data_IF_619763952132
#
_entry.id   IF_619763952132
#
_cell.length_a   1.000
_cell.length_b   1.000
_cell.length_c   1.000
_cell.angle_alpha   90.00
_cell.angle_beta   90.00
_cell.angle_gamma   90.00
#
_symmetry.space_group_name_H-M   'P 1'
#
loop_
_entity.id
_entity.type
_entity.pdbx_description
1 polymer ?
#
# COMPACT_ATOMS: atom_id res chain seq x y z
N UNK A 1 -25.37 11.63 13.57
CA UNK A 1 -24.23 12.71 14.10
C UNK A 1 -23.59 13.33 12.69
N UNK A 2 -24.57 14.62 13.20
CA UNK A 2 -24.24 16.02 11.77
C UNK A 2 -22.49 16.19 12.10
N UNK A 3 -22.27 16.04 10.79
CA UNK A 3 -20.33 17.10 10.62
C UNK A 3 -20.56 18.32 11.21
N UNK A 4 -19.71 19.02 11.85
CA UNK A 4 -19.53 20.07 12.26
C UNK A 4 -20.76 19.94 13.55
N UNK A 5 -21.01 19.52 14.15
CA UNK A 5 -22.09 19.87 15.69
C UNK A 5 -21.50 18.35 16.81
N UNK A 6 -20.37 17.83 16.15
CA UNK A 6 -19.96 16.76 17.67
C UNK A 6 -18.88 17.97 18.40
N UNK A 7 -19.29 17.11 19.58
CA UNK A 7 -18.32 17.57 21.15
C UNK A 7 -16.97 16.64 20.77
N UNK A 8 -16.85 15.99 20.00
CA UNK A 8 -15.24 15.61 20.21
C UNK A 8 -14.10 16.37 19.34
N UNK A 9 -13.63 15.89 19.83
CA UNK A 9 -11.72 16.93 18.93
C UNK A 9 -12.00 17.03 17.47
N UNK A 10 -11.89 15.26 16.96
CA UNK A 10 -11.66 14.62 15.93
C UNK A 10 -13.04 15.65 14.78
N UNK A 11 -13.89 15.92 15.65
CA UNK A 11 -15.12 16.54 14.61
C UNK A 11 -15.47 17.84 14.54
N UNK A 12 -14.63 18.87 15.09
CA UNK A 12 -14.66 20.33 15.30
C UNK A 12 -14.16 20.31 13.79
N UNK A 13 -14.57 21.33 13.13
CA UNK A 13 -14.73 22.23 11.73
C UNK A 13 -13.26 22.54 11.70
N UNK A 14 -12.02 23.32 12.65
CA UNK A 14 -11.11 23.68 13.02
C UNK A 14 -10.35 22.74 12.93
N UNK A 15 -10.79 21.54 13.03
CA UNK A 15 -9.59 20.15 13.00
C UNK A 15 -10.08 19.26 11.59
N UNK A 16 -10.60 20.08 11.23
CA UNK A 16 -10.99 19.28 9.64
C UNK A 16 -10.21 19.33 8.62
N UNK A 17 -9.16 18.80 7.82
CA UNK A 17 -8.46 19.11 7.08
C UNK A 17 -6.68 19.94 6.94
N UNK A 18 -6.28 19.86 8.24
CA UNK A 18 -4.99 20.54 8.06
C UNK A 18 -4.34 19.07 7.48
N UNK A 19 -3.80 20.25 6.71
CA UNK A 19 -2.65 19.65 5.78
C UNK A 19 -1.60 19.37 6.36
N UNK A 20 -1.57 18.19 6.74
CA UNK A 20 -0.58 17.66 7.71
C UNK A 20 -0.62 16.84 8.99
N UNK A 21 -0.63 15.43 8.07
CA UNK A 21 -0.45 14.10 8.22
C UNK A 21 -1.68 13.25 9.08
N UNK A 22 -2.57 13.56 9.54
CA UNK A 22 -3.48 12.65 9.85
C UNK A 22 -5.15 13.03 9.46
N UNK A 23 -5.29 12.44 8.43
CA UNK A 23 -6.90 12.60 7.68
C UNK A 23 -7.79 11.74 8.68
N UNK A 24 -8.54 12.54 9.62
CA UNK A 24 -9.30 12.14 10.78
C UNK A 24 -10.24 10.82 10.04
N UNK A 25 -10.52 9.75 10.06
CA UNK A 25 -10.74 8.22 9.20
C UNK A 25 -12.29 8.24 10.34
N UNK A 26 -12.32 9.07 10.72
CA UNK A 26 -14.09 8.39 11.84
C UNK A 26 -14.67 7.93 11.03
N UNK A 27 -15.22 7.25 11.31
CA UNK A 27 -16.50 6.22 10.55
C UNK A 27 -17.86 7.37 10.66
N UNK A 28 -17.95 8.28 11.93
CA UNK A 28 -19.03 9.05 12.28
C UNK A 28 -18.76 10.39 11.20
N UNK A 29 -17.62 10.85 10.71
CA UNK A 29 -17.97 12.18 9.73
C UNK A 29 -17.62 11.49 8.36
N UNK A 30 -16.49 11.02 7.88
CA UNK A 30 -16.78 10.34 6.17
C UNK A 30 -17.89 9.14 5.92
N UNK A 31 -18.73 8.63 6.88
CA UNK A 31 -19.75 7.40 6.60
C UNK A 31 -19.04 6.56 6.05
N UNK A 32 -17.98 6.20 6.07
CA UNK A 32 -16.77 5.35 5.29
C UNK A 32 -16.93 4.44 6.41
N UNK A 33 -16.79 2.85 5.77
CA UNK A 33 -16.34 2.07 6.73
C UNK A 33 -14.58 2.20 6.40
N UNK A 34 -13.70 0.39 7.20
CA UNK A 34 -13.01 0.47 7.30
C UNK A 34 -12.60 0.15 5.42
N UNK A 35 -13.83 -0.83 5.22
CA UNK A 35 -13.59 -1.58 4.22
C UNK A 35 -13.80 -0.49 3.11
N UNK A 36 -14.53 0.87 2.80
CA UNK A 36 -14.26 1.92 1.77
C UNK A 36 -13.28 2.37 1.86
N UNK A 37 -12.57 2.95 2.94
CA UNK A 37 -11.10 3.43 3.15
C UNK A 37 -9.98 2.71 2.43
N UNK A 38 -9.96 1.17 2.49
CA UNK A 38 -9.32 0.20 1.95
C UNK A 38 -9.61 0.57 0.21
N UNK A 39 -10.63 0.54 -0.64
CA UNK A 39 -11.28 0.85 -1.46
C UNK A 39 -10.71 1.73 -2.22
N UNK A 40 -10.94 3.42 -1.41
CA UNK A 40 -10.17 4.67 -1.83
C UNK A 40 -8.83 4.20 -2.11
N UNK A 41 -7.89 3.70 -1.22
CA UNK A 41 -6.70 3.80 -1.24
C UNK A 41 -6.34 2.85 -2.46
N UNK A 42 -7.09 1.43 -2.73
CA UNK A 42 -6.66 0.85 -3.64
C UNK A 42 -6.77 1.72 -4.98
N UNK A 43 -7.96 2.38 -5.20
CA UNK A 43 -8.53 3.06 -6.04
C UNK A 43 -7.39 4.03 -6.54
N UNK A 44 -7.04 4.70 -5.56
CA UNK A 44 -6.22 5.68 -5.80
C UNK A 44 -4.76 5.07 -6.29
N UNK A 45 -3.90 4.14 -5.89
CA UNK A 45 -2.57 3.20 -6.28
C UNK A 45 -2.78 2.70 -7.65
N UNK A 46 -4.10 2.77 -8.19
CA UNK A 46 -4.49 2.22 -9.30
C UNK A 46 -4.49 2.91 -10.41
N UNK A 47 -5.17 4.26 -10.08
CA UNK A 47 -5.48 5.11 -11.02
C UNK A 47 -3.44 5.88 -11.22
N UNK A 48 -3.21 5.92 -9.98
CA UNK A 48 -1.53 6.60 -10.45
C UNK A 48 -0.38 5.91 -10.95
N UNK A 49 -1.19 4.44 -10.83
CA UNK A 49 -0.32 3.22 -11.71
C UNK A 49 -0.46 2.97 -13.18
N UNK A 50 -2.21 3.99 -13.51
CA UNK A 50 -2.81 3.55 -14.70
C UNK A 50 -2.81 1.77 -15.21
N UNK A 51 -3.56 1.70 -14.09
CA UNK A 51 -4.19 0.31 -14.24
C UNK A 51 -5.27 0.01 -14.18
N UNK A 52 -6.38 -0.50 -14.79
CA UNK A 52 -7.53 -0.55 -14.64
C UNK A 52 -7.91 -0.90 -13.26
N UNK A 53 -9.34 -0.67 -12.97
CA UNK A 53 -9.86 -1.33 -11.37
C UNK A 53 -10.18 -2.48 -11.67
N UNK A 54 -10.88 -3.21 -12.81
CA UNK A 54 -11.90 -4.13 -12.85
C UNK A 54 -11.14 -5.44 -12.77
N UNK A 55 -9.89 -5.62 -12.43
CA UNK A 55 -9.51 -6.76 -12.33
C UNK A 55 -10.10 -7.34 -10.80
N UNK A 56 -10.99 -8.40 -11.56
CA UNK A 56 -11.95 -9.36 -10.66
C UNK A 56 -11.23 -10.42 -10.18
N UNK A 57 -10.61 -10.09 -9.03
CA UNK A 57 -9.71 -11.04 -8.72
C UNK A 57 -10.59 -12.02 -7.67
N UNK A 58 -10.64 -13.28 -8.53
CA UNK A 58 -11.69 -14.16 -7.72
C UNK A 58 -11.66 -14.51 -6.05
N UNK A 59 -12.43 -13.89 -5.22
CA UNK A 59 -12.25 -14.19 -3.82
C UNK A 59 -12.24 -15.63 -3.54
N UNK A 60 -11.99 -16.76 -3.60
CA UNK A 60 -11.68 -18.06 -3.45
C UNK A 60 -10.81 -18.30 -4.53
N UNK A 61 -10.06 -17.75 -5.26
CA UNK A 61 -8.56 -17.99 -5.90
C UNK A 61 -7.97 -18.46 -4.64
N UNK A 62 -7.81 -18.32 -3.50
CA UNK A 62 -7.24 -18.88 -2.46
C UNK A 62 -7.78 -19.08 -0.95
N UNK A 63 -7.21 -20.07 -0.59
CA UNK A 63 -7.97 -20.52 1.11
C UNK A 63 -7.13 -20.23 1.62
N UNK A 64 -7.07 -19.48 2.70
CA UNK A 64 -6.23 -19.05 3.79
C UNK A 64 -6.87 -20.15 5.00
N UNK A 65 -5.25 -21.19 5.20
CA UNK A 65 -5.64 -21.70 6.52
C UNK A 65 -4.61 -21.63 7.57
N UNK A 66 -4.94 -21.33 8.71
CA UNK A 66 -3.79 -21.08 9.99
C UNK A 66 -2.63 -22.34 9.82
N UNK A 67 -1.40 -22.03 9.79
CA UNK A 67 -0.29 -22.96 9.67
C UNK A 67 -0.53 -23.30 11.14
N UNK A 68 0.10 -24.21 11.55
CA UNK A 68 -0.15 -24.91 12.98
C UNK A 68 1.21 -24.64 13.61
N UNK A 69 1.21 -24.45 14.80
CA UNK A 69 2.75 -24.63 15.59
C UNK A 69 3.46 -25.86 15.38
N UNK A 70 2.71 -26.94 15.51
CA UNK A 70 3.39 -28.29 15.05
C UNK A 70 3.41 -28.72 13.34
N UNK A 71 3.10 -27.82 12.57
CA UNK A 71 3.44 -28.12 11.11
C UNK A 71 4.89 -29.22 10.96
N UNK A 72 5.27 -29.59 10.56
CA UNK A 72 7.06 -30.04 10.43
C UNK A 72 7.69 -29.11 8.62
N UNK A 73 6.27 -29.10 8.16
CA UNK A 73 6.62 -28.39 6.88
C UNK A 73 7.05 -26.42 7.04
N UNK A 74 6.40 -26.31 8.50
CA UNK A 74 6.21 -24.70 8.72
C UNK A 74 7.94 -23.89 8.58
N UNK A 75 7.92 -23.36 7.80
CA UNK A 75 9.14 -22.05 6.99
C UNK A 75 9.35 -21.99 8.73
N UNK A 76 10.75 -21.82 9.34
CA UNK A 76 11.40 -21.51 10.65
C UNK A 76 10.82 -19.92 10.84
N UNK A 77 10.69 -19.38 11.95
CA UNK A 77 10.56 -17.91 12.53
C UNK A 77 11.37 -16.77 11.86
N UNK A 78 12.96 -16.71 11.83
CA UNK A 78 13.90 -16.16 11.44
C UNK A 78 13.80 -15.87 9.70
N UNK A 79 13.35 -17.37 9.18
CA UNK A 79 13.48 -17.33 7.60
C UNK A 79 12.37 -16.39 7.36
N UNK A 80 10.72 -16.91 8.07
CA UNK A 80 9.88 -15.60 7.72
C UNK A 80 10.20 -14.78 7.99
N UNK A 81 10.67 -14.27 9.03
CA UNK A 81 10.81 -12.45 9.39
C UNK A 81 11.45 -11.72 8.15
N UNK A 82 12.96 -12.72 7.76
CA UNK A 82 13.74 -12.35 6.74
C UNK A 82 13.05 -11.78 5.37
N UNK A 83 11.87 -13.11 5.30
CA UNK A 83 11.56 -12.89 4.15
C UNK A 83 10.05 -11.59 3.91
N UNK A 84 9.73 -11.31 5.32
CA UNK A 84 8.86 -10.00 5.39
C UNK A 84 9.71 -8.87 5.48
N UNK A 85 10.88 -8.65 6.27
CA UNK A 85 12.05 -7.51 5.48
C UNK A 85 12.29 -7.55 4.03
N UNK A 86 12.65 -8.59 3.50
CA UNK A 86 12.69 -8.79 2.05
C UNK A 86 11.35 -7.87 1.38
N UNK A 87 10.29 -8.81 1.23
CA UNK A 87 8.96 -8.13 0.96
C UNK A 87 9.01 -7.01 1.43
N UNK A 88 9.37 -6.07 2.39
CA UNK A 88 9.22 -4.62 2.70
C UNK A 88 9.93 -4.01 1.30
N UNK A 89 11.33 -3.78 1.90
CA UNK A 89 12.35 -3.42 0.87
C UNK A 89 12.26 -3.67 -1.14
N UNK A 90 11.75 -4.90 -1.33
CA UNK A 90 10.68 -4.42 -2.44
C UNK A 90 9.70 -3.78 -2.79
N UNK A 91 8.77 -4.10 -1.85
CA UNK A 91 7.75 -2.97 -2.08
C UNK A 91 8.19 -1.23 -2.06
N UNK A 92 9.07 -1.52 -0.98
CA UNK A 92 9.74 0.15 -0.95
C UNK A 92 10.02 0.87 -2.34
N UNK A 93 10.69 0.19 -2.76
CA UNK A 93 11.98 0.02 -4.03
C UNK A 93 10.78 0.41 -5.42
N UNK A 94 9.78 -0.49 -5.26
CA UNK A 94 8.62 -0.72 -6.42
C UNK A 94 7.83 0.85 -6.22
N UNK A 95 7.64 1.30 -4.92
CA UNK A 95 7.04 2.49 -4.84
C UNK A 95 7.60 3.85 -4.99
N UNK A 96 9.31 3.55 -4.99
CA UNK A 96 10.26 4.53 -4.94
C UNK A 96 10.06 4.87 -7.21
N UNK A 97 10.09 3.30 -7.65
CA UNK A 97 10.06 3.79 -9.21
C UNK A 97 8.95 4.27 -10.08
N UNK A 98 7.56 3.74 -9.10
CA UNK A 98 6.75 4.06 -9.16
C UNK A 98 6.64 5.66 -9.62
N UNK A 99 7.19 6.08 -7.98
CA UNK A 99 7.06 7.55 -7.79
C UNK A 99 7.61 8.55 -8.92
N UNK A 100 8.71 7.99 -8.99
CA UNK A 100 9.95 8.65 -10.17
C UNK A 100 9.37 8.93 -11.14
N UNK A 101 9.14 7.71 -12.18
CA UNK A 101 8.04 7.83 -13.22
C UNK A 101 6.85 8.60 -13.02
N UNK A 102 6.05 8.32 -11.79
CA UNK A 102 5.09 9.57 -12.20
C UNK A 102 5.74 11.72 -12.47
N UNK A 103 6.67 11.22 -11.49
CA UNK A 103 7.41 12.85 -11.17
C UNK A 103 7.84 13.13 -13.01
N UNK A 104 7.73 12.18 -13.90
CA UNK A 104 8.70 12.36 -15.01
C UNK A 104 10.14 12.31 -15.03
N UNK A 105 10.60 11.46 -13.51
CA UNK A 105 12.21 11.82 -13.55
C UNK A 105 12.26 10.06 -14.33
N UNK A 106 13.84 10.02 -15.09
CA UNK A 106 13.88 9.42 -15.36
C UNK A 106 14.54 7.88 -14.07
N UNK A 107 14.09 7.14 -13.69
CA UNK A 107 14.69 6.18 -13.15
C UNK A 107 16.17 6.01 -13.17
N UNK A 108 17.13 6.64 -12.59
CA UNK A 108 18.53 5.85 -12.56
C UNK A 108 18.82 4.84 -12.87
N UNK A 109 19.51 4.37 -13.77
CA UNK A 109 19.67 2.89 -13.94
C UNK A 109 21.02 2.50 -13.21
N UNK A 110 20.37 2.20 -11.52
CA UNK A 110 21.23 1.28 -11.07
C UNK A 110 22.15 -0.28 -10.80
N UNK A 111 22.19 -0.43 -12.28
CA UNK A 111 22.63 -1.37 -12.42
C UNK A 111 24.42 -1.41 -12.72
N UNK A 112 24.66 -2.41 -11.37
CA UNK A 112 26.21 -2.90 -11.46
C UNK A 112 27.13 -3.12 -12.77
N UNK A 113 26.39 -4.03 -13.20
CA UNK A 113 27.06 -4.42 -14.30
C UNK A 113 27.37 -3.26 -15.68
N UNK A 114 28.32 -2.62 -15.56
CA UNK A 114 28.67 -2.50 -17.14
C UNK A 114 28.50 -2.85 -18.06
N UNK A 115 27.48 -2.18 -19.31
CA UNK A 115 27.28 -3.22 -20.33
C UNK A 115 28.40 -3.27 -21.43
N UNK A 116 29.21 -4.53 -21.17
CA UNK A 116 30.88 -4.66 -22.16
C UNK A 116 29.92 -4.36 -23.62
N UNK A 117 30.08 -3.13 -24.40
CA UNK A 117 29.57 -2.64 -25.48
C UNK A 117 31.02 -3.50 -26.11
N UNK A 118 30.81 -4.74 -26.89
CA UNK A 118 31.38 -5.78 -28.19
C UNK A 118 32.19 -4.63 -29.32
N UNK A 119 32.67 -4.33 -28.86
CA UNK A 119 33.36 -3.41 -30.18
C UNK A 119 33.35 -4.83 -31.28
N UNK A 120 32.75 -4.29 -32.45
CA UNK A 120 33.39 -4.85 -33.84
C UNK A 120 33.49 -3.78 -34.74
#
# INVERSE_FOLDING_TARGET
MTPGRCRSKAHKAEHLGYAGRRVLVSRKWSNKTLRDHKADRRAWVLDMLGLPDDIETDPHRYVWRPVSTKDPTRTPLPVRLLRGVANRHRTRARLDELRARADGRPIPDLSATTALREAA
#
